data_IF_497956979601
#
_entry.id   IF_497956979601
#
_cell.length_a   1.000
_cell.length_b   1.000
_cell.length_c   1.000
_cell.angle_alpha   90.00
_cell.angle_beta   90.00
_cell.angle_gamma   90.00
#
_symmetry.space_group_name_H-M   'P 1'
#
loop_
_entity.id
_entity.type
_entity.pdbx_description
1 polymer ?
#
# COMPACT_ATOMS: atom_id res chain seq x y z
N UNK A 1 -2.21 3.44 -0.69
CA UNK A 1 -3.37 2.59 -1.21
C UNK A 1 -3.18 1.96 -2.40
N UNK A 2 -3.10 2.66 -3.89
CA UNK A 2 -2.42 2.61 -4.91
C UNK A 2 -1.00 1.63 -4.96
N UNK A 3 0.17 2.22 -4.18
CA UNK A 3 0.94 1.55 -4.13
C UNK A 3 1.02 0.06 -3.46
N UNK A 4 -0.21 -0.38 -2.36
CA UNK A 4 -0.08 -1.45 -2.28
C UNK A 4 -1.10 -2.47 -2.74
N UNK A 5 -1.95 -1.61 -4.41
CA UNK A 5 -2.62 -2.55 -5.14
C UNK A 5 -1.47 -2.60 -6.15
N UNK A 6 -0.21 -2.04 -6.34
CA UNK A 6 0.65 -2.53 -7.72
C UNK A 6 1.51 -3.84 -6.64
N UNK A 7 1.61 -3.68 -6.23
CA UNK A 7 2.59 -5.31 -5.07
C UNK A 7 1.52 -6.52 -4.83
N UNK A 8 0.18 -5.95 -4.68
CA UNK A 8 -0.67 -7.24 -4.15
C UNK A 8 -1.03 -7.49 -5.29
N UNK A 9 -1.39 -7.21 -6.41
CA UNK A 9 -2.80 -7.81 -7.29
C UNK A 9 -2.19 -8.60 -8.17
N UNK A 10 -0.95 -8.53 -8.56
CA UNK A 10 0.19 -9.04 -9.39
C UNK A 10 0.05 -10.79 -8.99
N UNK A 11 0.37 -10.96 -7.54
CA UNK A 11 0.62 -12.36 -7.09
C UNK A 11 -1.39 -12.97 -6.77
N UNK A 12 -2.08 -11.46 -6.49
CA UNK A 12 -3.65 -12.13 -6.33
C UNK A 12 -3.93 -12.66 -7.08
N UNK A 13 -4.30 -12.32 -8.27
CA UNK A 13 -5.12 -12.36 -9.49
C UNK A 13 -4.62 -13.64 -10.22
N UNK A 14 -2.87 -13.63 -10.25
CA UNK A 14 -2.68 -14.42 -11.05
C UNK A 14 -2.16 -16.25 -10.43
N UNK A 15 -1.60 -15.84 -9.18
CA UNK A 15 -1.38 -16.75 -8.40
C UNK A 15 -2.35 -17.45 -7.53
N UNK A 16 -2.82 -16.51 -7.06
CA UNK A 16 -3.85 -16.86 -5.86
C UNK A 16 -5.26 -17.45 -6.76
N UNK A 17 -5.62 -16.26 -7.54
CA UNK A 17 -6.90 -16.56 -8.67
C UNK A 17 -8.11 -15.87 -7.70
N UNK A 18 -7.62 -15.04 -6.61
CA UNK A 18 -8.48 -14.00 -5.60
C UNK A 18 -9.26 -13.65 -6.70
N UNK A 19 -8.83 -12.71 -7.38
CA UNK A 19 -10.22 -12.11 -8.44
C UNK A 19 -9.10 -11.81 -9.56
N UNK A 20 -9.58 -12.18 -10.74
CA UNK A 20 -8.67 -12.40 -12.19
C UNK A 20 -10.02 -11.37 -13.18
N UNK A 21 -8.64 -10.67 -13.42
CA UNK A 21 -9.05 -9.76 -15.19
C UNK A 21 -9.05 -10.95 -16.31
N UNK A 22 -10.65 -10.62 -16.83
CA UNK A 22 -10.57 -12.04 -17.82
C UNK A 22 -9.79 -10.82 -19.07
N UNK A 23 -10.01 -10.13 -19.36
CA UNK A 23 -8.81 -9.90 -20.44
C UNK A 23 -7.16 -9.44 -20.61
N UNK A 24 -7.19 -10.13 -19.01
CA UNK A 24 -5.45 -10.01 -18.76
C UNK A 24 -4.82 -8.69 -18.67
N UNK A 25 -3.52 -8.62 -18.61
CA UNK A 25 -3.07 -7.02 -18.37
C UNK A 25 -1.75 -7.54 -18.78
N UNK A 26 -0.62 -6.37 -18.69
CA UNK A 26 0.45 -6.18 -19.09
C UNK A 26 1.61 -6.64 -17.70
N UNK A 27 0.85 -6.23 -16.62
CA UNK A 27 1.29 -6.55 -14.94
C UNK A 27 0.75 -7.15 -14.68
N UNK A 28 1.42 -8.88 -14.92
CA UNK A 28 1.04 -10.42 -14.86
C UNK A 28 -0.09 -10.70 -14.25
N UNK A 29 -1.11 -10.13 -15.35
CA UNK A 29 -2.51 -10.51 -15.47
C UNK A 29 -3.74 -8.98 -15.13
N UNK A 30 -2.80 -7.52 -14.37
CA UNK A 30 -3.19 -6.79 -13.66
C UNK A 30 -3.80 -6.03 -15.10
N UNK A 31 -3.89 -5.12 -15.58
CA UNK A 31 -4.26 -4.00 -17.13
C UNK A 31 -3.80 -2.88 -15.88
N UNK A 32 -3.24 -1.90 -16.62
CA UNK A 32 -2.94 -0.88 -15.97
C UNK A 32 -3.64 0.76 -15.53
N UNK A 33 -4.92 0.00 -16.29
CA UNK A 33 -6.12 0.63 -15.85
C UNK A 33 -6.71 0.76 -14.34
N UNK A 34 -6.40 0.00 -13.74
CA UNK A 34 -6.53 -0.61 -12.40
C UNK A 34 -6.00 0.30 -11.81
N UNK A 35 -4.91 0.66 -12.01
CA UNK A 35 -3.84 1.01 -10.62
C UNK A 35 -4.01 2.72 -11.04
N UNK A 36 -4.64 3.52 -12.04
CA UNK A 36 -5.19 4.47 -12.50
C UNK A 36 -6.70 4.60 -11.41
N UNK A 37 -7.24 3.49 -11.90
CA UNK A 37 -8.49 3.93 -10.99
C UNK A 37 -8.26 3.84 -9.58
N UNK A 38 -7.43 2.91 -8.83
CA UNK A 38 -7.24 2.69 -7.51
C UNK A 38 -6.56 4.16 -7.03
N UNK A 39 -5.99 5.24 -7.95
CA UNK A 39 -5.33 6.27 -7.58
C UNK A 39 -6.31 7.51 -7.84
N UNK A 40 -7.29 6.98 -9.10
CA UNK A 40 -8.20 8.13 -8.94
C UNK A 40 -9.34 7.67 -7.83
N UNK A 41 -9.89 6.84 -7.08
CA UNK A 41 -10.37 6.60 -6.74
C UNK A 41 -9.92 7.09 -5.17
N UNK A 42 -8.86 6.87 -4.99
CA UNK A 42 -7.93 7.09 -3.35
C UNK A 42 -8.03 9.01 -3.62
N UNK A 43 -7.65 9.80 -4.35
CA UNK A 43 -7.61 10.85 -4.65
C UNK A 43 -9.01 11.24 -4.39
N UNK A 44 -10.08 11.03 -5.16
CA UNK A 44 -11.22 11.63 -5.03
C UNK A 44 -11.76 11.62 -3.42
N UNK A 45 -11.88 10.42 -2.96
CA UNK A 45 -12.00 10.21 -1.63
C UNK A 45 -11.33 11.20 -0.84
N UNK A 46 -10.10 10.90 -0.70
CA UNK A 46 -9.46 12.50 0.20
C UNK A 46 -9.89 13.61 -0.23
N UNK A 47 -9.68 13.91 -1.87
CA UNK A 47 -10.11 15.19 -1.94
C UNK A 47 -11.72 15.78 -1.44
N UNK A 48 -12.51 14.87 -1.34
CA UNK A 48 -14.20 15.39 -0.93
C UNK A 48 -13.91 15.66 0.40
N UNK A 49 -13.35 14.63 1.25
CA UNK A 49 -12.88 15.15 2.53
C UNK A 49 -12.28 16.00 3.19
N UNK A 50 -11.09 15.98 2.41
CA UNK A 50 -10.47 17.75 2.49
C UNK A 50 -11.58 18.82 2.13
N UNK A 51 -12.59 18.64 0.85
CA UNK A 51 -13.71 19.54 0.76
C UNK A 51 -14.65 19.84 1.87
N UNK A 52 -14.98 18.86 2.63
CA UNK A 52 -15.86 18.76 3.92
C UNK A 52 -15.15 19.20 4.94
N UNK A 53 -13.87 19.00 5.42
CA UNK A 53 -13.49 19.30 6.52
C UNK A 53 -13.32 21.16 6.34
N UNK A 54 -12.82 21.75 5.24
CA UNK A 54 -12.47 23.23 4.93
C UNK A 54 -13.45 23.31 5.75
N UNK A 55 -14.74 23.90 5.76
CA UNK A 55 -16.20 24.26 5.87
C UNK A 55 -16.26 23.79 7.43
N UNK A 56 -15.35 23.04 8.14
CA UNK A 56 -15.27 22.61 9.78
C UNK A 56 -13.88 22.44 10.37
N UNK A 57 -13.62 24.04 10.40
CA UNK A 57 -12.35 24.14 10.60
C UNK A 57 -12.86 24.25 12.44
N UNK A 58 -13.15 23.05 13.04
CA UNK A 58 -12.29 22.73 14.28
C UNK A 58 -11.36 22.76 15.11
N UNK A 59 -10.91 24.39 15.51
CA UNK A 59 -9.13 24.21 15.39
C UNK A 59 -8.65 23.68 16.47
N UNK A 60 -8.88 22.95 16.65
CA UNK A 60 -8.76 21.99 18.31
C UNK A 60 -8.81 20.39 18.43
N UNK A 61 -8.91 19.80 17.23
CA UNK A 61 -8.44 18.27 17.33
C UNK A 61 -6.92 17.89 17.49
N UNK A 62 -6.14 17.46 18.20
CA UNK A 62 -4.75 17.53 18.80
C UNK A 62 -4.52 16.03 17.32
N UNK A 63 -3.46 16.54 16.77
CA UNK A 63 -2.85 15.64 15.75
C UNK A 63 -2.97 14.13 16.66
N UNK A 64 -3.02 12.95 15.75
CA UNK A 64 -3.15 11.51 16.41
C UNK A 64 -1.82 11.39 17.09
N UNK A 65 -1.77 11.27 18.46
CA UNK A 65 -0.63 10.43 18.78
C UNK A 65 0.64 9.60 18.60
N UNK A 66 2.01 9.58 18.74
CA UNK A 66 2.82 8.81 17.87
C UNK A 66 2.59 7.20 18.27
N UNK A 67 1.67 6.96 18.53
CA UNK A 67 1.15 5.30 18.68
C UNK A 67 0.81 5.07 17.60
N UNK A 68 -0.66 5.48 17.45
CA UNK A 68 -1.63 4.81 16.20
C UNK A 68 -0.48 5.18 14.97
N UNK A 69 0.11 6.10 14.79
CA UNK A 69 0.88 6.41 13.54
C UNK A 69 1.60 5.53 13.28
N UNK A 70 2.78 5.38 14.33
CA UNK A 70 3.39 4.03 13.98
C UNK A 70 2.98 2.46 13.91
N UNK A 71 1.75 2.40 15.11
CA UNK A 71 1.11 1.25 14.48
C UNK A 71 0.73 1.10 12.94
N UNK A 72 0.08 2.21 12.26
CA UNK A 72 -0.09 2.31 10.63
C UNK A 72 0.97 2.33 10.02
N UNK A 73 2.49 2.94 10.08
CA UNK A 73 3.34 2.61 9.42
C UNK A 73 4.28 0.76 9.73
N UNK A 74 3.91 0.85 10.58
CA UNK A 74 4.04 -1.36 11.01
C UNK A 74 3.16 -2.05 9.91
N UNK A 75 2.19 -1.86 10.39
CA UNK A 75 0.99 -2.52 9.72
C UNK A 75 1.25 -2.65 7.75
N UNK A 76 1.24 -1.19 7.56
CA UNK A 76 1.75 -0.88 5.99
C UNK A 76 3.02 -1.78 5.32
N UNK A 77 3.98 -1.61 6.24
CA UNK A 77 5.30 -2.40 5.99
C UNK A 77 5.46 -3.62 6.20
N UNK A 78 4.47 -4.06 7.04
CA UNK A 78 4.02 -5.53 7.43
C UNK A 78 3.85 -6.41 6.41
N UNK A 79 2.40 -5.98 5.91
CA UNK A 79 1.73 -5.97 4.52
C UNK A 79 2.69 -6.21 3.48
N UNK A 80 3.58 -5.36 3.29
CA UNK A 80 4.48 -5.47 2.31
C UNK A 80 5.65 -6.76 2.66
N UNK A 81 5.62 -6.48 3.25
CA UNK A 81 6.85 -7.82 3.73
C UNK A 81 6.48 -9.48 3.70
N UNK A 82 4.95 -9.36 3.60
CA UNK A 82 4.20 -10.82 3.65
C UNK A 82 4.58 -11.33 2.00
N UNK A 83 5.18 -10.72 1.20
CA UNK A 83 5.91 -11.12 0.06
C UNK A 83 6.83 -11.68 -0.06
N UNK A 84 7.97 -11.33 0.61
CA UNK A 84 9.27 -11.80 0.92
C UNK A 84 8.99 -13.34 1.46
N UNK A 85 8.21 -13.98 2.55
CA UNK A 85 8.20 -15.50 2.39
C UNK A 85 7.81 -16.16 0.96
N UNK A 86 6.92 -16.01 0.22
CA UNK A 86 6.80 -16.98 -0.96
C UNK A 86 7.65 -16.82 -1.67
N UNK A 87 8.42 -15.73 -2.18
CA UNK A 87 9.58 -15.56 -3.20
C UNK A 87 10.92 -16.27 -2.51
N UNK A 88 10.88 -15.91 -1.15
CA UNK A 88 12.30 -16.73 -0.46
C UNK A 88 11.96 -18.48 -0.71
N UNK A 89 10.83 -18.88 -0.63
CA UNK A 89 10.38 -20.23 -0.55
C UNK A 89 10.74 -20.83 -2.16
N UNK A 90 11.52 -19.74 -3.22
CA UNK A 90 11.62 -20.25 -4.32
C UNK A 90 11.42 -21.04 -5.25
N UNK A 91 9.59 -21.01 -5.31
CA UNK A 91 8.41 -22.16 -5.66
C UNK A 91 8.60 -21.48 -7.67
N UNK A 92 8.99 -22.15 -8.37
CA UNK A 92 9.49 -22.03 -9.29
C UNK A 92 7.96 -22.72 -10.55
N UNK A 93 7.94 -22.62 -11.38
CA UNK A 93 6.95 -22.77 -12.55
C UNK A 93 6.33 -22.05 -13.30
N UNK A 94 5.08 -22.21 -14.35
CA UNK A 94 3.76 -21.30 -14.82
C UNK A 94 2.87 -21.03 -14.80
N UNK A 95 2.49 -20.11 -14.75
CA UNK A 95 0.73 -19.74 -14.31
C UNK A 95 0.33 -18.85 -15.71
N UNK A 96 -0.96 -18.92 -16.22
CA UNK A 96 -1.70 -18.40 -16.74
C UNK A 96 -2.22 -17.70 -16.10
N UNK A 97 -2.49 -16.81 -17.09
CA UNK A 97 -3.28 -15.18 -16.08
C UNK A 97 -5.37 -15.43 -16.62
N UNK A 98 -5.72 -14.64 -16.49
CA UNK A 98 -7.45 -14.56 -16.89
C UNK A 98 -7.64 -14.19 -18.28
N UNK A 99 -6.85 -13.97 -19.30
CA UNK A 99 -6.35 -13.39 -20.46
C UNK A 99 -5.77 -15.06 -21.71
N UNK A 100 -5.31 -15.68 -20.69
CA UNK A 100 -4.68 -17.06 -20.90
C UNK A 100 -3.17 -16.81 -21.18
N UNK A 101 -2.93 -15.54 -20.91
CA UNK A 101 -0.81 -15.44 -21.13
C UNK A 101 -0.51 -16.16 -19.72
N UNK A 102 0.91 -17.23 -20.02
CA UNK A 102 1.45 -17.94 -19.67
C UNK A 102 2.60 -16.82 -18.94
N UNK A 103 2.89 -17.13 -17.45
CA UNK A 103 4.27 -16.00 -16.84
C UNK A 103 4.74 -17.11 -15.80
N UNK A 104 6.04 -16.72 -15.69
CA UNK A 104 6.93 -17.57 -14.86
C UNK A 104 6.61 -16.81 -13.35
N UNK A 105 6.26 -17.92 -12.42
CA UNK A 105 5.87 -17.50 -11.26
C UNK A 105 7.07 -16.79 -10.04
N UNK A 106 8.36 -17.27 -11.12
CA UNK A 106 9.81 -16.82 -9.96
C UNK A 106 9.86 -14.76 -10.54
N UNK A 107 9.55 -14.89 -11.96
CA UNK A 107 9.42 -13.37 -12.63
C UNK A 107 8.06 -12.52 -11.66
N UNK A 108 7.43 -12.87 -11.45
CA UNK A 108 6.37 -12.51 -10.58
C UNK A 108 6.57 -11.99 -9.03
N UNK A 109 7.24 -13.49 -8.73
CA UNK A 109 7.38 -13.20 -7.27
C UNK A 109 8.72 -11.79 -7.01
N UNK A 110 9.33 -12.12 -7.97
CA UNK A 110 10.94 -11.60 -7.74
C UNK A 110 10.29 -9.71 -8.01
N UNK A 111 9.67 -9.39 -9.31
CA UNK A 111 8.58 -8.27 -9.54
C UNK A 111 8.04 -8.26 -8.45
N UNK A 112 7.03 -8.40 -8.02
CA UNK A 112 6.57 -7.96 -7.17
C UNK A 112 7.38 -7.46 -5.20
N UNK A 113 8.54 -8.57 -4.99
CA UNK A 113 9.68 -8.11 -3.98
C UNK A 113 9.81 -6.64 -4.96
N UNK A 114 10.38 -6.84 -5.49
CA UNK A 114 11.02 -5.20 -6.08
C UNK A 114 10.50 -3.98 -6.19
N UNK A 115 9.42 -4.12 -6.43
CA UNK A 115 8.56 -3.30 -5.97
C UNK A 115 7.62 -2.51 -5.11
N UNK A 116 7.51 -3.55 -3.87
CA UNK A 116 7.49 -3.62 -2.42
C UNK A 116 8.43 -2.49 -1.90
N UNK A 117 10.12 -3.12 -2.19
CA UNK A 117 10.82 -2.90 -1.38
C UNK A 117 11.29 -1.19 -1.81
N UNK A 118 10.83 -0.70 -2.78
CA UNK A 118 11.26 0.56 -3.28
C UNK A 118 9.71 1.67 -3.60
N UNK A 119 8.80 0.80 -3.12
CA UNK A 119 7.49 1.80 -2.88
C UNK A 119 7.20 1.62 -1.58
N UNK A 120 6.52 0.41 -0.76
CA UNK A 120 5.72 0.07 0.24
C UNK A 120 6.87 0.43 1.52
N UNK A 121 8.02 -0.58 1.77
CA UNK A 121 8.99 -0.28 2.37
C UNK A 121 9.96 1.04 2.46
N UNK A 122 10.06 1.56 1.20
CA UNK A 122 11.23 2.87 1.09
C UNK A 122 10.01 3.96 1.97
N UNK A 123 8.40 3.97 1.88
CA UNK A 123 7.41 4.95 2.31
C UNK A 123 7.56 4.85 3.69
N UNK A 124 7.08 4.04 4.35
CA UNK A 124 7.18 3.07 5.31
C UNK A 124 8.47 3.76 6.02
N UNK A 125 9.65 3.59 5.50
CA UNK A 125 10.60 4.11 6.23
C UNK A 125 10.80 5.53 6.30
N UNK A 126 10.22 6.47 5.32
CA UNK A 126 10.72 7.60 5.06
C UNK A 126 9.08 8.06 5.94
N UNK A 127 8.37 7.55 6.55
CA UNK A 127 7.36 7.74 7.21
C UNK A 127 7.54 7.55 9.14
N UNK A 128 8.49 6.58 8.90
CA UNK A 128 9.24 6.15 10.37
C UNK A 128 10.16 7.47 10.92
N UNK A 129 11.14 7.53 10.12
CA UNK A 129 12.18 8.82 9.80
C UNK A 129 11.28 10.09 10.20
N UNK A 130 10.42 10.79 9.63
CA UNK A 130 9.71 11.63 9.76
C UNK A 130 8.75 11.46 11.10
N UNK A 131 8.11 10.70 11.60
CA UNK A 131 7.71 10.13 13.04
C UNK A 131 8.89 10.35 13.69
N UNK A 132 9.87 9.97 13.61
CA UNK A 132 10.99 10.26 14.98
C UNK A 132 11.61 11.54 15.19
N UNK A 133 11.69 12.49 14.06
CA UNK A 133 12.02 13.44 13.72
C UNK A 133 11.01 14.97 14.03
N UNK A 134 9.98 14.61 14.55
CA UNK A 134 8.84 15.21 14.42
C UNK A 134 8.69 15.56 16.48
N UNK A 135 9.06 16.67 16.67
CA UNK A 135 8.72 16.50 18.50
C UNK A 135 7.54 16.07 18.61
N UNK A 136 7.34 15.53 20.33
CA UNK A 136 6.34 15.39 20.89
C UNK A 136 6.07 16.59 21.10
N UNK A 137 4.68 16.92 20.92
CA UNK A 137 3.68 18.16 21.24
C UNK A 137 3.99 18.13 22.80
N UNK A 138 4.15 19.30 23.54
CA UNK A 138 4.20 19.81 24.44
C UNK A 138 2.90 19.59 25.33
N UNK A 139 3.12 18.77 26.41
CA UNK A 139 2.00 18.71 27.53
C UNK A 139 1.10 19.97 27.42
N UNK A 140 -0.59 19.58 27.62
CA UNK A 140 -1.13 20.81 27.34
C UNK A 140 -1.33 21.54 28.91
N UNK A 141 -1.10 23.06 28.85
CA UNK A 141 -0.73 23.88 29.94
C UNK A 141 -1.30 23.75 30.92
N UNK A 142 -3.10 23.37 30.06
CA UNK A 142 -4.67 23.62 30.62
C UNK A 142 -5.19 22.37 31.51
N UNK A 143 -4.37 21.30 31.43
CA UNK A 143 -4.70 20.42 32.65
C UNK A 143 -4.20 20.55 34.31
N UNK A 144 -3.79 21.40 34.15
CA UNK A 144 -3.46 21.66 35.72
C UNK A 144 -3.59 22.72 36.48
N UNK A 145 -4.59 23.52 36.13
CA UNK A 145 -5.33 24.36 36.62
C UNK A 145 -6.92 23.87 37.09
#
# INVERSE_FOLDING_TARGET
>A
MTQWDVVMDPPSATIAKAWVWHDGGAHFGVPLSNYLGWLLTSWSFYQVFAFYLRGRRDASRPPPGREPQLAAILFYASSGLTHLTPWLLGETGDVADGGGRVWRIEDLRETTVAVMLFTMFYTSLLAGLRLRLTPASPPDVRSAA
#
